data_IF_198426571677
#
_entry.id   IF_198426571677
#
_cell.length_a   1.000
_cell.length_b   1.000
_cell.length_c   1.000
_cell.angle_alpha   90.00
_cell.angle_beta   90.00
_cell.angle_gamma   90.00
#
_symmetry.space_group_name_H-M   'P 1'
#
loop_
_entity.id
_entity.type
_entity.pdbx_description
1 polymer ?
#
# COMPACT_ATOMS: atom_id res chain seq x y z
N UNK A 1 34.04 19.25 53.79
CA UNK A 1 33.36 20.80 52.71
C UNK A 1 32.28 19.83 51.58
N UNK A 2 31.07 20.81 51.84
CA UNK A 2 29.99 20.75 50.99
C UNK A 2 30.23 20.44 49.67
N UNK A 3 29.03 19.72 49.14
CA UNK A 3 28.87 19.78 47.89
C UNK A 3 27.58 20.97 47.05
N UNK A 4 27.54 21.60 46.12
CA UNK A 4 26.88 22.77 45.76
C UNK A 4 25.49 22.03 44.81
N UNK A 5 24.56 22.42 45.98
CA UNK A 5 23.24 22.73 45.57
C UNK A 5 22.80 22.64 44.01
N UNK A 6 21.28 21.90 43.61
CA UNK A 6 20.55 22.30 43.22
C UNK A 6 20.17 23.06 41.98
N UNK A 7 20.41 23.02 40.98
CA UNK A 7 19.58 23.58 39.39
C UNK A 7 17.96 23.20 39.73
N UNK A 8 17.35 24.10 40.10
CA UNK A 8 16.13 24.46 40.32
C UNK A 8 15.62 24.69 38.63
N UNK A 9 15.31 23.53 37.88
CA UNK A 9 14.48 23.54 36.58
C UNK A 9 13.39 24.64 36.71
N UNK A 10 13.19 26.24 36.07
CA UNK A 10 12.47 26.94 35.67
C UNK A 10 11.14 26.32 34.96
N UNK A 11 9.99 25.81 35.55
CA UNK A 11 9.44 25.35 34.62
C UNK A 11 8.86 26.64 33.70
N UNK A 12 9.16 26.31 32.17
CA UNK A 12 9.08 27.57 31.29
C UNK A 12 9.77 27.30 29.93
N UNK A 13 10.45 26.42 29.76
CA UNK A 13 11.10 25.87 28.56
C UNK A 13 10.68 25.68 27.74
N UNK A 14 9.60 26.63 26.75
CA UNK A 14 9.15 26.31 25.58
C UNK A 14 9.87 25.11 24.50
N UNK A 15 9.91 24.42 24.69
CA UNK A 15 10.94 23.36 23.55
C UNK A 15 11.50 24.19 22.53
N UNK A 16 12.51 24.40 21.74
CA UNK A 16 12.88 25.30 21.02
C UNK A 16 11.85 24.75 19.77
N UNK A 17 11.77 25.49 18.48
CA UNK A 17 11.21 25.54 17.42
C UNK A 17 12.85 24.48 16.35
N UNK A 18 13.87 24.83 17.43
CA UNK A 18 15.06 23.98 16.32
C UNK A 18 15.32 22.75 17.47
N UNK A 19 15.02 22.45 18.33
CA UNK A 19 14.73 21.49 19.07
C UNK A 19 13.75 20.25 18.95
N UNK A 20 12.81 20.46 18.39
CA UNK A 20 11.46 19.96 17.93
C UNK A 20 11.79 19.20 16.59
N UNK A 21 12.68 20.43 15.97
CA UNK A 21 12.94 19.77 14.13
C UNK A 21 13.54 18.53 14.03
N UNK A 22 14.82 18.28 15.39
CA UNK A 22 15.38 17.05 15.31
C UNK A 22 14.64 16.00 15.82
N UNK A 23 13.40 16.35 16.15
CA UNK A 23 12.90 15.02 17.05
C UNK A 23 11.59 14.07 16.08
N UNK A 24 12.32 12.70 15.64
CA UNK A 24 11.54 11.68 15.03
C UNK A 24 9.87 11.79 15.34
N UNK A 25 9.17 12.05 16.43
CA UNK A 25 7.67 12.03 16.23
C UNK A 25 7.26 12.90 15.50
N UNK A 26 8.33 14.13 15.58
CA UNK A 26 7.83 15.44 14.67
C UNK A 26 6.88 14.86 12.81
N UNK A 27 7.96 14.13 12.27
CA UNK A 27 8.14 14.32 10.74
C UNK A 27 8.16 12.67 10.09
N UNK A 28 8.16 11.59 11.20
CA UNK A 28 7.86 10.15 11.04
C UNK A 28 6.28 9.76 11.12
N UNK A 29 5.55 10.40 11.68
CA UNK A 29 3.94 9.97 11.35
C UNK A 29 3.29 10.65 10.51
N UNK A 30 4.10 11.98 9.98
CA UNK A 30 3.21 12.68 8.69
C UNK A 30 4.29 12.30 7.44
N UNK A 31 5.13 11.63 7.66
CA UNK A 31 6.05 11.18 6.19
C UNK A 31 4.79 10.39 5.78
N UNK A 32 4.62 9.45 6.53
CA UNK A 32 4.56 7.80 6.01
C UNK A 32 2.57 8.01 6.14
N UNK A 33 2.06 8.95 6.80
CA UNK A 33 0.74 9.74 6.38
C UNK A 33 0.49 9.91 4.94
N UNK A 34 1.50 10.83 4.23
CA UNK A 34 1.66 11.49 3.14
C UNK A 34 1.95 10.17 2.34
N UNK A 35 2.31 9.19 2.56
CA UNK A 35 2.86 8.11 1.99
C UNK A 35 1.53 7.59 1.17
N UNK A 36 1.04 7.31 1.97
CA UNK A 36 -0.75 6.18 2.04
C UNK A 36 -1.32 7.15 1.13
N UNK A 37 -1.89 8.03 1.56
CA UNK A 37 -2.79 8.98 0.67
C UNK A 37 -3.00 8.53 -0.99
N UNK A 38 -1.45 9.33 -1.33
CA UNK A 38 -1.48 9.45 -2.91
C UNK A 38 -1.70 7.65 -3.35
N UNK A 39 -1.01 6.80 -2.46
CA UNK A 39 -1.46 5.17 -3.27
C UNK A 39 -2.75 5.04 -2.86
N UNK A 40 -2.95 5.33 -1.92
CA UNK A 40 -4.76 5.09 -1.63
C UNK A 40 -5.87 5.68 -2.73
N UNK A 41 -5.71 6.97 -2.88
CA UNK A 41 -6.14 7.81 -4.40
C UNK A 41 -6.03 6.64 -5.25
N UNK A 42 -4.85 6.85 -5.77
CA UNK A 42 -4.81 6.06 -7.29
C UNK A 42 -5.25 4.36 -7.30
N UNK A 43 -4.95 3.90 -6.51
CA UNK A 43 -5.05 2.02 -6.04
C UNK A 43 -6.68 1.99 -5.66
N UNK A 44 -6.89 2.65 -5.08
CA UNK A 44 -8.14 1.77 -4.30
C UNK A 44 -9.46 2.73 -4.20
N UNK A 45 -9.37 4.02 -4.47
CA UNK A 45 -10.45 4.97 -4.03
C UNK A 45 -10.77 5.40 -5.97
N UNK A 46 -9.65 5.51 -6.80
CA UNK A 46 -9.49 5.42 -8.52
C UNK A 46 -11.09 4.50 -8.71
N UNK A 47 -11.31 3.01 -8.23
CA UNK A 47 -11.84 1.82 -8.61
C UNK A 47 -13.03 2.54 -7.92
N UNK A 48 -13.77 2.92 -6.96
CA UNK A 48 -14.77 3.13 -6.32
C UNK A 48 -15.43 4.82 -7.26
N UNK A 49 -14.72 5.47 -7.34
CA UNK A 49 -14.77 6.31 -8.20
C UNK A 49 -14.90 6.01 -9.85
N UNK A 50 -14.04 5.60 -10.17
CA UNK A 50 -14.80 4.74 -11.84
C UNK A 50 -16.15 4.22 -12.05
N UNK A 51 -16.00 3.02 -11.08
CA UNK A 51 -17.38 2.45 -10.91
C UNK A 51 -18.42 3.47 -10.83
N UNK A 52 -18.63 4.48 -10.02
CA UNK A 52 -19.72 5.50 -10.19
C UNK A 52 -19.46 6.38 -11.58
N UNK A 53 -18.61 6.38 -12.10
CA UNK A 53 -18.59 6.78 -13.33
C UNK A 53 -19.11 6.14 -14.20
N UNK A 54 -19.68 5.01 -14.23
CA UNK A 54 -20.52 3.90 -15.16
C UNK A 54 -19.34 2.90 -15.87
N UNK A 55 -18.04 2.88 -15.58
CA UNK A 55 -17.01 2.04 -16.04
C UNK A 55 -17.57 0.67 -15.63
N UNK A 56 -17.35 -0.49 -16.74
CA UNK A 56 -16.99 -1.53 -16.20
C UNK A 56 -15.77 -2.23 -15.30
N UNK A 57 -15.85 -3.68 -14.79
CA UNK A 57 -14.93 -4.02 -14.30
C UNK A 57 -13.74 -4.42 -14.84
N UNK A 58 -13.54 -4.69 -15.84
CA UNK A 58 -12.37 -5.07 -17.07
C UNK A 58 -12.01 -3.56 -17.50
N UNK A 59 -13.15 -2.52 -17.17
CA UNK A 59 -11.99 -1.21 -17.99
C UNK A 59 -11.43 -0.40 -16.57
N UNK A 60 -12.16 -0.63 -15.25
CA UNK A 60 -11.54 -1.10 -13.85
C UNK A 60 -10.03 -1.24 -13.54
N UNK A 61 -10.38 -2.47 -13.78
CA UNK A 61 -9.30 -3.35 -12.97
C UNK A 61 -8.03 -3.01 -14.47
N UNK A 62 -8.36 -2.81 -15.75
CA UNK A 62 -7.63 -3.33 -16.58
C UNK A 62 -6.93 -1.28 -16.74
N UNK A 63 -7.31 -0.52 -16.32
CA UNK A 63 -6.67 0.99 -16.13
C UNK A 63 -6.11 1.24 -14.60
N UNK A 64 -6.44 0.86 -13.39
CA UNK A 64 -5.92 0.81 -12.00
C UNK A 64 -4.91 -0.48 -12.38
N UNK A 65 -4.49 -1.02 -12.48
CA UNK A 65 -3.58 -2.01 -12.91
C UNK A 65 -2.72 -1.72 -13.60
N UNK A 66 -2.87 -0.94 -14.88
CA UNK A 66 -1.87 -0.24 -15.58
C UNK A 66 -1.10 1.12 -14.64
N UNK A 67 -1.85 1.68 -13.55
CA UNK A 67 -1.31 3.08 -12.87
C UNK A 67 -0.26 1.91 -11.90
N UNK A 68 -0.55 0.47 -11.76
CA UNK A 68 0.33 0.39 -10.64
C UNK A 68 2.03 0.18 -11.04
N UNK A 69 2.21 0.13 -12.49
CA UNK A 69 3.35 0.58 -13.07
C UNK A 69 4.86 0.92 -12.56
N UNK A 70 4.63 1.99 -12.12
CA UNK A 70 5.72 3.05 -11.42
C UNK A 70 6.63 2.39 -10.16
N UNK A 71 5.24 1.22 -8.91
CA UNK A 71 6.01 0.85 -8.35
C UNK A 71 6.35 -0.71 -8.39
N UNK A 72 6.39 -1.69 -9.84
CA UNK A 72 6.85 -2.51 -10.05
C UNK A 72 8.22 -1.83 -10.74
N UNK A 73 8.15 -1.27 -11.14
CA UNK A 73 9.38 -0.64 -11.94
C UNK A 73 10.82 0.48 -11.20
N UNK A 74 9.75 0.51 -9.91
CA UNK A 74 10.61 1.73 -8.85
C UNK A 74 12.07 1.25 -9.14
N UNK A 75 12.75 -0.23 -8.79
CA UNK A 75 14.07 -0.57 -8.88
C UNK A 75 15.10 0.40 -9.51
N UNK A 76 14.54 0.48 -10.69
CA UNK A 76 15.39 1.06 -12.21
C UNK A 76 15.66 2.30 -12.08
N UNK A 77 14.60 3.74 -10.97
CA UNK A 77 14.94 4.61 -11.30
C UNK A 77 15.30 5.00 -9.57
N UNK A 78 15.54 4.17 -9.03
CA UNK A 78 15.96 4.35 -7.26
C UNK A 78 17.48 4.85 -7.48
N UNK A 79 18.29 4.40 -8.15
CA UNK A 79 19.65 5.09 -8.40
C UNK A 79 19.61 6.79 -8.26
N UNK A 80 18.91 6.77 -9.70
CA UNK A 80 18.97 8.50 -9.73
C UNK A 80 18.75 9.20 -8.77
N UNK A 81 17.60 9.20 -8.13
CA UNK A 81 16.92 9.87 -6.74
C UNK A 81 18.14 9.74 -5.72
N UNK A 82 19.12 8.36 -5.32
CA UNK A 82 19.65 8.63 -4.79
C UNK A 82 20.91 9.71 -5.09
N UNK A 83 21.48 10.00 -6.34
CA UNK A 83 22.22 10.91 -6.97
C UNK A 83 21.96 11.87 -7.14
N UNK A 84 20.91 12.27 -7.75
CA UNK A 84 20.88 13.73 -8.44
C UNK A 84 19.92 14.80 -6.87
N UNK A 85 20.09 14.13 -6.26
CA UNK A 85 19.55 15.45 -5.30
C UNK A 85 19.28 15.03 -3.94
N UNK A 86 19.10 15.51 -2.84
CA UNK A 86 19.04 15.24 -1.35
C UNK A 86 17.70 14.42 -1.17
N UNK A 87 17.17 13.43 -0.48
CA UNK A 87 15.81 12.71 -0.22
C UNK A 87 15.00 13.60 0.34
N UNK A 88 15.31 14.71 1.15
CA UNK A 88 14.75 16.28 1.60
C UNK A 88 14.02 16.71 0.46
N UNK A 89 14.75 16.78 -0.26
CA UNK A 89 14.84 17.54 -1.85
C UNK A 89 13.25 16.94 -2.36
N UNK A 90 13.37 15.56 -2.98
CA UNK A 90 12.75 14.49 -3.47
C UNK A 90 11.21 14.36 -2.85
N UNK A 91 11.27 14.57 -1.21
CA UNK A 91 10.22 14.24 -0.59
C UNK A 91 9.02 15.76 -0.72
N UNK A 92 10.20 16.57 -0.80
CA UNK A 92 9.18 17.63 -0.55
C UNK A 92 8.79 17.67 -2.21
N UNK A 93 9.00 18.09 -2.91
CA UNK A 93 9.00 18.12 -4.46
C UNK A 93 7.85 17.26 -4.73
N UNK A 94 7.57 15.90 -4.78
CA UNK A 94 6.75 14.86 -4.55
C UNK A 94 5.36 15.14 -4.25
N UNK A 95 5.74 15.62 -2.85
CA UNK A 95 4.44 16.29 -2.00
C UNK A 95 3.62 17.31 -2.66
N UNK A 96 4.39 18.11 -3.01
CA UNK A 96 3.72 19.39 -4.18
C UNK A 96 3.25 19.08 -5.43
N UNK A 97 3.85 18.41 -6.42
CA UNK A 97 3.80 17.67 -7.19
C UNK A 97 2.70 17.04 -7.18
N UNK A 98 2.15 16.03 -5.90
CA UNK A 98 1.12 15.10 -6.22
C UNK A 98 -0.76 16.01 -5.91
N UNK A 99 0.00 16.94 -4.95
CA UNK A 99 -0.92 17.89 -4.11
C UNK A 99 -1.38 18.28 -5.52
N UNK A 100 -0.79 19.03 -6.31
CA UNK A 100 -1.10 19.83 -7.53
C UNK A 100 -2.05 18.90 -8.30
N UNK A 101 -1.66 17.79 -8.82
CA UNK A 101 -2.04 16.51 -9.66
C UNK A 101 -3.38 15.99 -8.93
N UNK A 102 -3.23 16.05 -7.54
CA UNK A 102 -5.00 15.67 -7.10
C UNK A 102 -5.88 16.73 -7.49
N UNK A 103 -5.41 18.36 -7.36
CA UNK A 103 -6.13 19.16 -7.51
C UNK A 103 -6.93 19.13 -9.27
N UNK A 104 -5.70 18.93 -10.07
CA UNK A 104 -6.09 18.85 -11.41
C UNK A 104 -6.44 17.89 -11.55
N UNK A 105 -6.75 16.32 -10.82
CA UNK A 105 -8.01 15.25 -11.24
C UNK A 105 -9.12 16.31 -10.69
N UNK A 106 -9.00 16.60 -10.14
CA UNK A 106 -10.44 16.88 -9.31
C UNK A 106 -11.20 18.10 -10.06
N UNK A 107 -10.42 18.99 -11.26
CA UNK A 107 -11.12 19.95 -11.91
C UNK A 107 -11.53 19.27 -13.43
N UNK A 108 -10.76 18.00 -13.72
CA UNK A 108 -10.98 16.79 -14.75
C UNK A 108 -12.33 16.26 -14.71
N UNK A 109 -12.88 16.09 -13.37
CA UNK A 109 -14.06 15.16 -13.23
C UNK A 109 -15.26 15.87 -14.12
N UNK A 110 -15.78 17.09 -13.94
CA UNK A 110 -16.45 17.45 -14.34
C UNK A 110 -16.83 17.89 -15.88
N UNK A 111 -15.76 17.42 -16.60
CA UNK A 111 -15.46 17.70 -17.79
C UNK A 111 -15.65 16.06 -19.26
N UNK A 112 -15.80 16.83 -20.29
CA UNK A 112 -16.11 15.33 -21.15
C UNK A 112 -15.02 14.33 -21.56
N UNK A 113 -13.73 14.88 -20.94
CA UNK A 113 -12.29 13.97 -21.39
C UNK A 113 -12.30 13.76 -19.98
N UNK A 114 -12.98 13.38 -18.75
CA UNK A 114 -12.58 13.19 -17.31
C UNK A 114 -11.55 12.10 -17.23
N UNK A 115 -11.90 11.05 -18.12
CA UNK A 115 -11.23 9.53 -17.85
C UNK A 115 -9.61 9.48 -18.29
N UNK A 116 -10.00 10.24 -19.70
CA UNK A 116 -8.30 10.44 -20.20
C UNK A 116 -7.11 11.13 -19.35
N UNK A 117 -8.50 12.55 -19.13
CA UNK A 117 -7.30 13.28 -18.17
C UNK A 117 -6.84 12.90 -17.06
N UNK A 118 -7.87 12.16 -15.66
CA UNK A 118 -7.88 11.66 -14.63
C UNK A 118 -6.75 10.75 -14.38
N UNK A 119 -7.14 9.67 -15.93
CA UNK A 119 -5.33 8.30 -16.03
C UNK A 119 -4.69 8.85 -15.98
N UNK A 120 -4.00 10.42 -17.29
CA UNK A 120 -3.19 10.79 -17.23
C UNK A 120 -2.27 11.10 -16.08
N UNK A 121 -3.09 12.01 -15.56
CA UNK A 121 -2.76 12.74 -14.40
C UNK A 121 -2.42 10.94 -13.10
N UNK A 122 -3.39 10.44 -12.75
CA UNK A 122 -3.44 9.53 -12.00
C UNK A 122 -1.57 8.69 -11.87
N UNK A 123 -1.18 8.69 -13.71
CA UNK A 123 0.13 8.23 -14.00
C UNK A 123 0.68 8.97 -13.40
N UNK A 124 0.99 10.32 -13.32
CA UNK A 124 1.94 11.22 -13.13
C UNK A 124 1.61 11.18 -11.25
N UNK A 125 0.77 11.05 -10.79
CA UNK A 125 0.62 10.67 -9.46
C UNK A 125 1.51 9.24 -8.76
N UNK A 126 1.42 8.68 -9.76
CA UNK A 126 1.98 7.29 -9.46
C UNK A 126 3.22 7.48 -9.07
N UNK A 127 3.92 8.04 -10.75
CA UNK A 127 5.00 8.25 -10.64
C UNK A 127 5.55 8.83 -9.11
N UNK A 128 4.91 9.75 -9.60
CA UNK A 128 5.66 10.72 -7.73
C UNK A 128 5.53 10.21 -6.85
N UNK A 129 4.49 9.32 -6.44
CA UNK A 129 4.06 8.74 -5.27
C UNK A 129 5.20 7.25 -5.23
N UNK A 130 5.86 6.80 -6.13
CA UNK A 130 6.59 5.82 -5.79
C UNK A 130 8.24 6.72 -5.72
N UNK A 131 8.18 7.83 -6.49
CA UNK A 131 9.71 8.51 -5.86
C UNK A 131 9.77 8.91 -4.78
N UNK A 132 8.23 9.37 -4.04
CA UNK A 132 8.27 9.63 -2.54
C UNK A 132 8.51 8.78 -2.04
N UNK A 133 7.92 7.54 -1.88
CA UNK A 133 7.65 6.23 -1.24
C UNK A 133 9.66 5.85 -0.96
N UNK A 134 10.37 5.76 -2.59
CA UNK A 134 12.11 5.77 -2.41
C UNK A 134 12.47 6.75 -1.28
N UNK A 135 12.40 7.75 -1.96
CA UNK A 135 12.57 9.01 -0.62
C UNK A 135 12.57 8.97 0.51
N UNK A 136 11.36 8.62 1.24
CA UNK A 136 10.97 8.84 2.61
C UNK A 136 11.19 7.55 2.98
N UNK A 137 11.57 6.07 2.56
CA UNK A 137 12.31 5.00 3.23
C UNK A 137 13.95 5.54 3.30
N UNK A 138 14.20 6.17 2.19
CA UNK A 138 15.95 6.47 2.55
C UNK A 138 15.93 7.15 3.08
N UNK A 139 15.32 8.96 3.48
CA UNK A 139 15.20 9.47 4.17
C UNK A 139 14.75 9.23 5.84
N UNK A 140 14.10 7.91 6.10
CA UNK A 140 14.00 7.31 7.46
C UNK A 140 15.23 6.84 7.74
N UNK A 141 15.87 5.74 6.72
CA UNK A 141 17.70 5.04 6.76
C UNK A 141 18.22 6.26 7.38
N UNK A 142 19.17 7.56 7.12
CA UNK A 142 19.88 8.10 7.03
C UNK A 142 19.22 9.40 8.04
N UNK A 143 18.44 9.97 8.23
CA UNK A 143 17.75 10.51 9.62
C UNK A 143 17.04 10.03 10.94
N UNK A 144 17.76 8.60 10.96
CA UNK A 144 17.45 8.80 12.29
C UNK A 144 18.61 7.23 12.81
N UNK A 145 19.30 6.97 13.92
CA UNK A 145 19.96 6.81 14.52
C UNK A 145 19.15 4.57 14.61
N UNK A 146 20.50 4.02 14.64
CA UNK A 146 19.74 2.59 14.49
C UNK A 146 18.64 1.97 15.36
N UNK A 147 19.07 2.55 16.91
CA UNK A 147 17.75 2.63 17.89
C UNK A 147 16.47 3.04 17.69
N UNK A 148 16.68 4.46 17.25
CA UNK A 148 15.29 5.32 16.68
C UNK A 148 14.83 4.53 15.71
N UNK A 149 15.69 3.70 14.21
CA UNK A 149 14.81 3.23 13.13
C UNK A 149 14.00 1.89 13.84
N UNK A 150 14.29 1.31 15.16
CA UNK A 150 14.13 0.16 16.05
C UNK A 150 12.61 0.48 16.35
N UNK A 151 12.76 1.33 16.74
CA UNK A 151 11.60 2.35 17.99
C UNK A 151 10.27 2.82 17.21
N UNK A 152 10.48 3.53 15.70
CA UNK A 152 9.68 4.05 14.94
C UNK A 152 9.48 3.21 13.90
N UNK A 153 9.70 2.15 13.75
CA UNK A 153 9.21 0.93 12.66
C UNK A 153 7.89 0.80 13.29
N UNK A 154 7.17 0.86 14.17
CA UNK A 154 6.13 -0.01 14.58
C UNK A 154 5.32 1.34 14.24
N UNK A 155 5.83 2.80 14.60
CA UNK A 155 5.36 4.15 14.30
C UNK A 155 4.92 4.36 13.19
N UNK A 156 6.05 3.89 12.24
CA UNK A 156 5.65 4.21 10.52
C UNK A 156 4.82 3.15 9.98
N UNK A 157 4.33 2.20 10.76
CA UNK A 157 3.84 0.81 9.69
C UNK A 157 2.30 1.82 10.59
N UNK A 158 1.88 2.29 11.52
CA UNK A 158 0.61 2.40 12.39
C UNK A 158 0.27 3.70 11.67
N UNK A 159 1.07 5.06 10.96
CA UNK A 159 0.67 5.88 10.09
C UNK A 159 0.49 5.54 9.02
N UNK A 160 1.02 4.30 7.92
CA UNK A 160 0.66 4.44 7.10
C UNK A 160 -0.72 4.08 6.80
N UNK A 161 -1.12 2.52 7.76
CA UNK A 161 -2.07 2.10 8.00
C UNK A 161 -3.29 3.05 8.11
N UNK A 162 -3.03 4.00 8.85
CA UNK A 162 -4.11 4.95 9.08
C UNK A 162 -4.48 5.81 8.01
N UNK A 163 -3.11 6.17 7.36
CA UNK A 163 -3.94 6.68 5.65
C UNK A 163 -4.18 5.93 5.06
N UNK A 164 -4.32 4.90 5.16
CA UNK A 164 -4.73 3.55 4.65
C UNK A 164 -6.58 3.79 5.13
N UNK A 165 -6.95 3.68 6.55
CA UNK A 165 -7.86 3.56 6.43
C UNK A 165 -8.73 5.17 6.52
N UNK A 166 -8.18 6.36 6.43
CA UNK A 166 -8.39 7.78 6.18
C UNK A 166 -8.91 7.49 4.17
N UNK A 167 -8.17 6.96 3.59
CA UNK A 167 -8.81 7.41 2.48
C UNK A 167 -9.46 6.03 1.72
N UNK A 168 -9.12 4.96 2.18
CA UNK A 168 -10.31 3.63 1.63
C UNK A 168 -11.39 3.52 2.97
N UNK A 169 -11.68 4.16 3.38
CA UNK A 169 -12.40 4.18 4.56
C UNK A 169 -13.37 5.63 4.69
N UNK A 170 -12.29 6.20 5.02
CA UNK A 170 -13.07 7.88 5.72
C UNK A 170 -13.48 8.60 4.24
N UNK A 171 -12.41 9.12 3.36
CA UNK A 171 -12.84 9.67 1.99
C UNK A 171 -13.74 9.29 1.31
N UNK A 172 -13.83 7.59 1.00
CA UNK A 172 -15.47 7.10 0.64
C UNK A 172 -16.45 7.35 1.28
N UNK A 173 -16.15 7.07 2.37
CA UNK A 173 -17.68 7.16 2.97
C UNK A 173 -18.02 8.53 3.21
N UNK A 174 -16.76 9.38 3.06
CA UNK A 174 -17.50 11.11 3.12
C UNK A 174 -17.69 11.44 1.41
N UNK A 175 -17.26 10.83 0.44
CA UNK A 175 -18.09 10.66 -1.07
C UNK A 175 -19.46 10.56 -0.80
N UNK A 176 -19.81 9.46 -0.32
CA UNK A 176 -21.00 8.91 -0.39
C UNK A 176 -22.18 9.81 0.40
N UNK A 177 -21.41 10.42 2.30
CA UNK A 177 -22.34 11.29 2.83
C UNK A 177 -22.54 12.58 1.80
N UNK A 178 -21.92 13.10 0.69
CA UNK A 178 -22.00 14.39 0.30
C UNK A 178 -22.88 14.04 -0.82
N UNK A 179 -23.22 12.76 -1.65
CA UNK A 179 -23.74 12.47 -2.62
C UNK A 179 -25.38 12.53 -1.97
N UNK A 180 -26.02 11.88 -0.66
CA UNK A 180 -27.03 11.27 -0.23
C UNK A 180 -27.23 12.48 0.38
N UNK A 181 -26.55 13.34 1.04
CA UNK A 181 -26.78 14.37 1.85
C UNK A 181 -26.61 14.04 3.21
N UNK A 182 -25.90 14.65 4.39
CA UNK A 182 -25.64 14.23 5.75
C UNK A 182 -27.03 14.79 6.88
N UNK A 183 -27.77 15.53 5.69
CA UNK A 183 -29.46 15.70 6.87
C UNK A 183 -30.50 15.41 5.63
N UNK A 184 -30.11 14.78 4.57
CA UNK A 184 -31.39 14.13 3.78
C UNK A 184 -31.55 14.96 2.88
N UNK A 185 -30.52 16.08 2.43
CA UNK A 185 -30.70 16.93 1.11
C UNK A 185 -29.76 16.10 0.04
N UNK A 186 -30.10 15.84 -0.99
CA UNK A 186 -28.63 15.85 -1.92
C UNK A 186 -28.09 17.06 -2.21
N UNK A 187 -27.00 16.83 -2.08
CA UNK A 187 -26.21 18.03 -1.86
C UNK A 187 -25.21 18.06 -3.02
N UNK A 188 -24.95 17.07 -4.12
CA UNK A 188 -23.99 17.17 -4.53
C UNK A 188 -24.00 15.91 -6.12
N UNK A 189 -24.34 16.24 -6.93
CA UNK A 189 -23.57 15.18 -8.21
C UNK A 189 -22.39 14.54 -7.84
N UNK A 190 -22.51 13.39 -8.37
CA UNK A 190 -21.24 12.06 -8.22
C UNK A 190 -20.04 12.94 -8.96
N UNK A 191 -19.78 13.64 -9.40
CA UNK A 191 -18.99 14.40 -10.24
C UNK A 191 -18.65 15.39 -9.28
N UNK A 192 -19.09 15.99 -8.72
CA UNK A 192 -19.21 17.45 -7.70
C UNK A 192 -18.36 16.24 -6.29
N UNK A 193 -18.98 15.27 -5.75
CA UNK A 193 -18.79 14.95 -4.52
C UNK A 193 -17.10 14.60 -4.91
N UNK A 194 -16.60 13.82 -5.73
CA UNK A 194 -15.29 13.08 -6.06
C UNK A 194 -14.70 13.94 -6.15
N UNK A 195 -14.72 15.27 -7.21
CA UNK A 195 -14.21 16.48 -7.02
C UNK A 195 -13.62 17.16 -5.69
N UNK A 196 -14.93 17.56 -4.60
CA UNK A 196 -14.14 17.85 -3.39
C UNK A 196 -13.64 16.71 -2.42
N UNK A 197 -13.80 15.44 -2.78
CA UNK A 197 -12.43 14.47 -1.57
C UNK A 197 -11.47 14.51 -2.55
N UNK A 198 -11.33 14.60 -3.74
CA UNK A 198 -9.86 14.97 -3.99
C UNK A 198 -9.05 16.06 -4.35
N UNK A 199 -9.78 17.15 -3.73
CA UNK A 199 -9.33 18.74 -3.63
C UNK A 199 -9.06 18.36 -1.78
N UNK A 200 -9.76 17.88 -0.82
CA UNK A 200 -9.14 17.47 0.05
C UNK A 200 -8.25 16.84 0.04
N UNK A 201 -7.90 15.84 -0.36
CA UNK A 201 -6.61 14.91 -0.31
C UNK A 201 -5.33 16.00 -0.93
N UNK A 202 -5.90 16.82 -1.95
CA UNK A 202 -4.64 17.66 -2.44
C UNK A 202 -4.58 19.04 -1.40
N UNK A 203 -5.41 19.16 -0.64
CA UNK A 203 -5.50 20.50 0.15
C UNK A 203 -4.26 19.48 1.76
N UNK A 204 -4.42 18.20 2.13
CA UNK A 204 -3.94 17.95 2.92
C UNK A 204 -2.41 17.55 2.45
N UNK A 205 -2.11 17.16 1.16
CA UNK A 205 -1.15 16.76 0.47
C UNK A 205 -0.19 17.91 0.58
N UNK A 206 -0.58 19.18 0.44
CA UNK A 206 0.21 20.62 -0.02
C UNK A 206 0.24 21.16 1.28
N UNK A 207 -0.78 21.14 3.07
CA UNK A 207 -0.48 21.79 4.01
C UNK A 207 0.86 20.45 4.59
N UNK A 208 0.92 19.32 4.30
CA UNK A 208 1.82 18.43 4.92
C UNK A 208 3.13 18.53 3.96
N UNK A 209 2.74 19.45 2.51
CA UNK A 209 4.53 19.53 2.10
C UNK A 209 4.94 20.93 2.65
N UNK A 210 3.65 21.71 2.99
CA UNK A 210 4.38 23.34 3.88
C UNK A 210 4.96 22.55 5.17
N UNK A 211 4.28 21.93 5.89
CA UNK A 211 4.55 21.29 7.43
C UNK A 211 6.04 20.49 7.01
N UNK A 212 6.10 19.70 5.87
CA UNK A 212 7.45 19.16 6.02
C UNK A 212 8.67 20.09 5.62
N UNK A 213 8.38 20.82 4.31
CA UNK A 213 9.45 22.08 4.25
C UNK A 213 10.32 23.14 5.64
N UNK A 214 9.45 23.01 7.07
CA UNK A 214 9.67 23.45 8.24
C UNK A 214 10.36 22.25 8.95
N UNK A 215 9.48 20.54 9.01
CA UNK A 215 10.07 20.54 10.09
C UNK A 215 11.04 19.13 9.96
N UNK A 216 11.02 18.89 8.31
CA UNK A 216 12.09 17.45 7.76
C UNK A 216 13.55 18.29 8.09
N UNK A 217 14.26 17.38 9.13
CA UNK A 217 15.44 17.54 9.02
C UNK A 217 16.27 18.01 7.66
N UNK A 218 17.43 18.82 7.75
CA UNK A 218 18.49 18.82 6.91
C UNK A 218 19.71 18.31 7.62
N UNK A 219 19.54 16.52 7.37
CA UNK A 219 20.57 15.48 7.70
C UNK A 219 21.82 15.24 6.66
N UNK A 220 21.14 15.26 5.01
CA UNK A 220 22.20 15.36 4.39
C UNK A 220 22.87 16.07 4.01
N UNK A 221 24.19 16.09 3.65
CA UNK A 221 24.92 17.62 3.46
C UNK A 221 25.07 16.90 1.75
N UNK A 222 24.56 18.57 0.94
CA UNK A 222 25.52 18.43 -0.43
C UNK A 222 26.66 18.23 -0.88
N UNK A 223 26.97 17.00 -0.72
CA UNK A 223 28.27 16.53 -1.04
C UNK A 223 28.45 16.78 -2.87
N UNK A 224 29.47 17.01 -3.23
CA UNK A 224 29.49 17.44 -4.88
C UNK A 224 28.98 16.03 -4.85
N UNK A 225 28.07 15.79 -5.70
CA UNK A 225 27.43 14.10 -6.12
C UNK A 225 28.67 13.70 -7.20
N UNK A 226 29.54 12.43 -7.47
CA UNK A 226 30.73 11.67 -8.16
C UNK A 226 29.18 12.31 -9.54
N UNK A 227 30.02 12.42 -10.48
CA UNK A 227 29.18 12.52 -11.60
C UNK A 227 28.29 11.19 -12.34
N UNK A 228 27.05 11.44 -12.40
CA UNK A 228 25.92 10.22 -12.65
C UNK A 228 25.95 9.67 -13.57
N UNK A 229 26.19 8.46 -13.65
CA UNK A 229 26.45 7.29 -14.63
C UNK A 229 25.77 6.29 -14.71
N UNK A 230 24.68 6.68 -16.08
CA UNK A 230 23.54 5.59 -16.46
C UNK A 230 24.32 4.34 -16.61
N UNK A 231 25.54 4.17 -17.34
CA UNK A 231 26.36 2.83 -17.71
C UNK A 231 26.67 2.12 -16.26
N UNK A 232 26.65 3.00 -15.34
CA UNK A 232 27.51 2.01 -14.05
C UNK A 232 26.30 2.27 -12.93
N UNK A 233 25.07 2.76 -13.32
CA UNK A 233 23.58 2.12 -12.41
C UNK A 233 23.53 0.95 -13.42
N UNK A 234 23.59 1.03 -14.69
CA UNK A 234 22.83 -0.25 -15.26
C UNK A 234 23.60 -1.37 -15.05
N UNK A 235 24.97 -1.30 -15.42
CA UNK A 235 25.99 -2.50 -14.64
C UNK A 235 25.88 -2.53 -13.09
N UNK A 236 25.58 -2.12 -12.09
CA UNK A 236 25.01 -2.23 -10.85
C UNK A 236 23.60 -3.10 -10.60
N UNK A 237 22.96 -2.59 -11.37
CA UNK A 237 21.35 -3.16 -11.63
C UNK A 237 21.86 -4.78 -12.03
N UNK A 238 22.25 -4.71 -13.52
CA UNK A 238 22.86 -6.30 -13.68
C UNK A 238 23.58 -7.10 -13.29
N UNK A 239 24.25 -6.99 -12.24
CA UNK A 239 24.95 -7.49 -11.34
C UNK A 239 24.05 -7.92 -10.22
N UNK A 240 23.20 -7.22 -9.83
CA UNK A 240 22.04 -7.36 -8.50
C UNK A 240 21.34 -8.35 -9.09
N UNK A 241 20.61 -8.15 -10.38
CA UNK A 241 19.82 -9.39 -11.12
C UNK A 241 20.65 -10.42 -11.13
N UNK A 242 21.87 -10.41 -11.50
CA UNK A 242 23.10 -11.82 -11.48
C UNK A 242 22.71 -12.55 -10.39
N UNK A 243 23.45 -11.56 -8.74
CA UNK A 243 23.19 -12.00 -7.80
C UNK A 243 21.87 -12.44 -7.25
N UNK A 244 20.97 -11.90 -7.89
CA UNK A 244 19.68 -12.91 -7.69
C UNK A 244 19.08 -14.07 -8.45
N UNK A 245 19.63 -14.06 -9.50
CA UNK A 245 19.32 -15.23 -10.27
C UNK A 245 20.85 -16.48 -10.23
N UNK A 246 21.48 -16.04 -9.23
CA UNK A 246 22.30 -17.06 -8.26
C UNK A 246 22.17 -17.98 -7.39
N UNK A 247 20.82 -17.27 -6.57
CA UNK A 247 20.66 -18.04 -5.09
C UNK A 247 20.28 -19.30 -5.23
N UNK A 248 20.41 -20.18 -4.55
CA UNK A 248 20.05 -21.22 -4.15
C UNK A 248 18.34 -21.27 -4.56
N UNK A 249 18.21 -21.69 -4.92
CA UNK A 249 16.74 -22.75 -5.14
C UNK A 249 15.53 -21.58 -5.60
N UNK A 250 16.65 -20.58 -6.82
CA UNK A 250 16.04 -18.95 -7.37
C UNK A 250 14.50 -19.92 -8.14
N UNK A 251 14.61 -20.68 -9.03
CA UNK A 251 12.81 -21.20 -9.69
C UNK A 251 11.98 -21.18 -8.68
N UNK A 252 11.80 -21.74 -7.64
CA UNK A 252 11.18 -22.19 -6.58
C UNK A 252 11.05 -21.38 -5.97
N UNK A 253 11.66 -20.14 -5.64
CA UNK A 253 11.55 -18.87 -4.81
C UNK A 253 10.58 -18.01 -5.66
N UNK A 254 11.43 -17.72 -6.89
CA UNK A 254 10.42 -16.80 -8.27
C UNK A 254 9.15 -17.58 -8.26
N UNK A 255 8.72 -18.73 -8.45
CA UNK A 255 7.40 -19.27 -8.19
C UNK A 255 6.72 -18.84 -7.28
N UNK A 256 7.06 -18.92 -6.35
CA UNK A 256 6.51 -17.99 -5.18
C UNK A 256 6.52 -16.80 -4.66
N UNK A 257 7.57 -16.01 -5.45
CA UNK A 257 6.97 -14.70 -4.90
C UNK A 257 6.30 -14.24 -5.86
N UNK A 258 6.27 -14.39 -7.52
CA UNK A 258 5.58 -14.66 -8.40
C UNK A 258 3.93 -14.94 -8.00
N UNK A 259 3.16 -16.30 -7.37
CA UNK A 259 2.12 -16.77 -7.68
C UNK A 259 1.78 -16.67 -6.92
N UNK A 260 1.94 -16.88 -4.98
CA UNK A 260 1.58 -17.08 -3.89
C UNK A 260 0.34 -16.05 -3.77
N UNK A 261 0.47 -14.77 -4.16
CA UNK A 261 -0.56 -14.01 -3.78
C UNK A 261 -1.35 -13.63 -5.33
N UNK A 262 -1.63 -14.78 -5.63
CA UNK A 262 -2.38 -14.60 -7.23
C UNK A 262 -3.79 -14.93 -6.80
N UNK A 263 -4.42 -15.84 -5.76
CA UNK A 263 -6.10 -15.05 -5.63
C UNK A 263 -6.12 -13.83 -5.11
N UNK A 264 -5.14 -13.85 -4.16
CA UNK A 264 -5.23 -12.14 -3.12
C UNK A 264 -5.56 -10.78 -4.44
N UNK A 265 -4.57 -10.75 -5.62
CA UNK A 265 -4.06 -10.53 -6.33
C UNK A 265 -5.89 -9.70 -7.26
N UNK A 266 -6.12 -11.48 -7.36
CA UNK A 266 -7.57 -11.08 -8.46
C UNK A 266 -8.86 -10.87 -7.27
N UNK A 267 -8.33 -10.92 -5.96
CA UNK A 267 -9.73 -10.38 -5.37
C UNK A 267 -9.27 -9.14 -5.12
N UNK A 268 -7.95 -8.20 -4.93
CA UNK A 268 -7.74 -6.85 -4.54
C UNK A 268 -8.63 -5.87 -5.39
N UNK A 269 -9.22 -6.18 -6.65
CA UNK A 269 -10.13 -5.18 -7.88
C UNK A 269 -11.25 -5.39 -7.42
N UNK A 270 -11.16 -7.02 -7.52
CA UNK A 270 -13.03 -7.36 -7.96
C UNK A 270 -14.11 -7.25 -6.25
N UNK A 271 -13.35 -7.72 -4.74
CA UNK A 271 -14.20 -7.38 -3.79
C UNK A 271 -14.76 -5.94 -3.65
N UNK A 272 -13.88 -5.09 -4.07
CA UNK A 272 -14.35 -3.40 -3.71
C UNK A 272 -15.64 -3.53 -4.25
N UNK A 273 -15.96 -3.54 -5.78
CA UNK A 273 -16.64 -3.76 -6.84
C UNK A 273 -17.49 -4.41 -6.77
N UNK A 274 -17.45 -5.64 -6.30
CA UNK A 274 -18.59 -6.64 -5.76
C UNK A 274 -19.38 -6.42 -4.90
N UNK A 275 -19.03 -5.60 -3.58
CA UNK A 275 -19.95 -5.11 -2.14
C UNK A 275 -20.44 -3.95 -3.01
N UNK A 276 -20.21 -3.36 -4.03
CA UNK A 276 -21.10 -1.83 -4.16
C UNK A 276 -21.54 -2.02 -5.12
N UNK A 277 -21.27 -2.85 -6.09
CA UNK A 277 -22.48 -2.91 -7.25
C UNK A 277 -23.67 -3.31 -6.99
N UNK A 278 -24.58 -2.81 -7.46
CA UNK A 278 -26.15 -3.38 -7.46
C UNK A 278 -26.51 -4.81 -7.66
N UNK A 279 -27.32 -5.11 -6.68
CA UNK A 279 -27.84 -6.40 -6.76
C UNK A 279 -28.48 -6.95 -8.17
N UNK A 280 -28.97 -6.16 -9.19
CA UNK A 280 -28.84 -6.47 -10.56
C UNK A 280 -27.87 -7.01 -11.32
N UNK A 281 -26.66 -6.33 -10.98
CA UNK A 281 -25.32 -7.03 -11.64
C UNK A 281 -24.69 -7.95 -10.97
N UNK A 282 -25.22 -8.63 -9.85
CA UNK A 282 -24.89 -9.83 -9.33
C UNK A 282 -23.82 -9.05 -7.57
N UNK A 283 -23.75 -7.93 -7.86
CA UNK A 283 -23.03 -7.29 -6.54
C UNK A 283 -24.07 -7.29 -4.77
N UNK A 284 -23.49 -6.74 -3.83
CA UNK A 284 -24.08 -6.76 -2.76
C UNK A 284 -24.70 -5.23 -2.50
N UNK A 285 -24.70 -4.03 -3.39
CA UNK A 285 -24.91 -3.08 -3.24
C UNK A 285 -24.74 -2.22 -2.27
N UNK A 286 -23.55 -2.32 -1.28
CA UNK A 286 -23.60 -1.44 -0.42
C UNK A 286 -23.23 0.03 -0.64
N UNK A 287 -23.75 1.00 -0.12
CA UNK A 287 -23.54 2.62 -0.42
C UNK A 287 -21.88 2.51 0.20
N UNK A 288 -21.72 3.66 -0.22
CA UNK A 288 -19.91 4.44 -0.18
C UNK A 288 -19.81 4.32 1.23
N UNK A 289 -20.90 4.84 2.44
CA UNK A 289 -20.83 5.07 3.77
C UNK A 289 -20.54 3.35 4.34
N UNK A 290 -21.22 2.72 3.93
CA UNK A 290 -21.34 0.66 4.46
C UNK A 290 -19.30 0.08 3.86
N UNK A 291 -19.67 0.71 2.70
CA UNK A 291 -18.02 -0.48 2.12
C UNK A 291 -16.64 0.64 2.67
N UNK A 292 -16.61 1.85 3.46
CA UNK A 292 -16.04 2.77 3.92
C UNK A 292 -15.78 1.95 5.49
N UNK A 293 -16.86 1.64 5.60
CA UNK A 293 -16.72 1.39 7.11
C UNK A 293 -16.28 -0.17 7.48
N UNK A 294 -17.10 -0.82 6.88
CA UNK A 294 -16.80 -2.41 6.29
C UNK A 294 -14.89 -2.75 5.66
N UNK A 295 -14.81 -2.10 4.73
CA UNK A 295 -13.71 -2.71 3.91
C UNK A 295 -12.88 -1.61 4.37
N UNK A 296 -12.99 -0.26 4.10
CA UNK A 296 -11.83 0.44 4.34
C UNK A 296 -11.40 1.27 5.82
N UNK A 297 -12.52 0.50 6.52
CA UNK A 297 -11.89 0.56 8.11
C UNK A 297 -12.08 -0.35 8.65
N UNK A 298 -13.01 -1.18 9.09
CA UNK A 298 -13.11 -2.54 9.96
C UNK A 298 -12.24 -3.84 8.92
N UNK A 299 -11.91 -3.53 7.41
CA UNK A 299 -10.96 -4.46 6.67
C UNK A 299 -9.74 -4.44 7.65
N UNK A 300 -9.22 -3.00 7.00
CA UNK A 300 -7.70 -2.67 7.60
C UNK A 300 -7.58 -2.28 8.67
N UNK A 301 -8.12 -2.60 9.58
CA UNK A 301 -8.01 -3.09 11.36
C UNK A 301 -8.29 -4.91 11.26
N UNK A 302 -8.62 -5.57 10.79
CA UNK A 302 -8.53 -6.95 10.95
C UNK A 302 -7.24 -7.29 9.98
N UNK A 303 -6.76 -7.03 8.52
CA UNK A 303 -5.65 -6.96 8.13
C UNK A 303 -4.76 -6.65 9.12
N UNK A 304 -4.55 -5.83 9.91
CA UNK A 304 -2.95 -5.25 10.96
C UNK A 304 -3.58 -6.24 11.81
N UNK A 305 -4.36 -6.57 12.62
CA UNK A 305 -4.37 -7.99 13.18
C UNK A 305 -3.69 -8.81 12.88
N UNK A 306 -4.30 -9.34 11.99
CA UNK A 306 -4.10 -10.66 11.13
C UNK A 306 -2.09 -10.50 11.30
N UNK A 307 -1.59 -9.39 10.84
CA UNK A 307 -0.37 -8.55 9.87
C UNK A 307 0.34 -9.24 11.14
N UNK A 308 -0.22 -8.38 12.45
CA UNK A 308 0.85 -8.86 13.82
C UNK A 308 0.59 -9.82 14.41
N UNK A 309 -0.36 -10.61 14.52
CA UNK A 309 -0.56 -12.07 14.66
C UNK A 309 0.07 -12.76 14.07
N UNK A 310 0.29 -12.71 12.56
CA UNK A 310 1.28 -13.77 11.95
C UNK A 310 2.78 -13.46 12.24
N UNK A 311 2.84 -12.57 12.29
CA UNK A 311 4.38 -12.06 12.73
C UNK A 311 4.89 -12.76 13.98
N UNK A 312 3.76 -12.70 15.16
CA UNK A 312 4.57 -13.42 16.55
C UNK A 312 4.21 -14.43 15.68
N UNK A 313 3.33 -15.50 15.26
CA UNK A 313 3.15 -17.08 14.93
C UNK A 313 4.63 -16.90 14.42
N UNK A 314 5.51 -16.71 13.13
CA UNK A 314 6.39 -16.87 12.86
C UNK A 314 7.73 -16.81 13.35
N UNK A 315 7.54 -15.76 14.51
CA UNK A 315 8.68 -15.36 15.05
C UNK A 315 8.86 -16.49 16.62
N UNK A 316 7.81 -17.06 17.02
CA UNK A 316 7.50 -18.17 17.74
C UNK A 316 7.80 -19.37 17.19
N UNK A 317 7.13 -20.11 15.61
CA UNK A 317 7.39 -21.42 15.87
C UNK A 317 8.45 -21.44 14.12
N UNK A 318 8.70 -19.98 13.89
CA UNK A 318 9.85 -20.18 12.50
C UNK A 318 8.88 -20.42 11.36
N UNK A 319 9.66 -19.76 10.59
CA UNK A 319 8.86 -19.35 9.04
C UNK A 319 8.60 -20.61 8.58
N UNK A 320 9.59 -21.74 8.87
CA UNK A 320 8.89 -23.11 8.22
C UNK A 320 7.68 -23.86 8.68
N UNK A 321 7.75 -24.09 10.09
CA UNK A 321 6.75 -24.42 10.44
C UNK A 321 5.44 -23.63 10.50
N UNK A 322 5.16 -22.33 10.47
CA UNK A 322 4.43 -21.58 10.57
C UNK A 322 3.64 -21.04 9.27
N UNK A 323 4.48 -21.35 7.95
CA UNK A 323 4.26 -21.14 6.74
C UNK A 323 2.75 -21.84 6.48
N UNK A 324 2.40 -23.33 6.37
CA UNK A 324 1.42 -23.82 6.29
C UNK A 324 0.00 -23.66 7.24
N UNK A 325 0.33 -22.95 7.99
CA UNK A 325 -0.59 -22.67 8.86
C UNK A 325 -0.94 -21.65 8.46
N UNK A 326 -0.55 -20.24 8.37
CA UNK A 326 -0.57 -18.95 7.54
C UNK A 326 -1.12 -19.06 6.16
N UNK A 327 -0.89 -20.14 5.47
CA UNK A 327 -1.30 -20.03 4.10
C UNK A 327 -2.64 -20.55 3.48
N UNK A 328 -3.15 -21.56 4.60
CA UNK A 328 -4.69 -21.72 5.09
C UNK A 328 -5.26 -20.52 5.36
N UNK A 329 -4.78 -19.64 6.37
CA UNK A 329 -5.43 -18.79 6.59
C UNK A 329 -5.59 -17.20 6.11
N UNK A 330 -5.19 -17.67 4.96
CA UNK A 330 -4.94 -16.27 3.76
C UNK A 330 -5.56 -17.01 2.71
N UNK A 331 -5.92 -18.32 2.33
CA UNK A 331 -6.63 -18.68 1.62
C UNK A 331 -7.94 -19.37 1.99
N UNK A 332 -8.09 -19.43 2.85
CA UNK A 332 -9.68 -20.71 3.37
C UNK A 332 -10.60 -19.11 3.59
N UNK A 333 -10.41 -18.30 4.21
CA UNK A 333 -11.19 -17.11 4.13
C UNK A 333 -12.11 -16.40 2.90
N UNK A 334 -11.38 -16.68 2.02
CA UNK A 334 -11.76 -16.10 0.44
C UNK A 334 -13.69 -17.19 0.04
N UNK A 335 -13.67 -18.05 1.03
CA UNK A 335 -14.93 -18.36 0.48
C UNK A 335 -15.79 -18.03 0.79
N UNK A 336 -15.62 -16.59 1.91
CA UNK A 336 -16.87 -16.12 2.19
C UNK A 336 -17.42 -15.10 1.06
N UNK A 337 -16.16 -14.62 0.16
CA UNK A 337 -16.89 -14.42 -1.17
C UNK A 337 -17.88 -15.33 -2.11
N UNK A 338 -17.17 -16.33 -2.18
CA UNK A 338 -18.35 -17.63 -2.51
C UNK A 338 -19.14 -17.55 -2.14
N UNK A 339 -19.51 -17.76 -0.73
CA UNK A 339 -20.93 -17.56 -0.39
C UNK A 339 -21.55 -15.84 -0.61
N UNK A 340 -21.18 -15.09 0.23
CA UNK A 340 -21.61 -13.82 -0.53
C UNK A 340 -22.40 -13.63 -2.24
N UNK A 341 -21.64 -13.84 -2.56
CA UNK A 341 -22.00 -13.93 -4.00
C UNK A 341 -23.45 -14.76 -4.62
N UNK A 342 -23.61 -15.90 -3.78
CA UNK A 342 -24.85 -16.67 -4.11
C UNK A 342 -25.87 -16.08 -2.95
N UNK A 343 -25.24 -15.35 -2.05
CA UNK A 343 -26.36 -14.86 -1.36
C UNK A 343 -26.40 -13.23 -1.04
N UNK A 344 -26.66 -12.52 -2.45
CA UNK A 344 -26.57 -11.09 -2.12
C UNK A 344 -27.56 -10.64 -1.43
N UNK A 345 -28.14 -11.07 -0.89
CA UNK A 345 -29.67 -10.34 0.18
C UNK A 345 -29.00 -10.94 1.31
N UNK A 346 -27.75 -10.90 1.54
CA UNK A 346 -26.74 -10.97 2.95
C UNK A 346 -27.11 -9.69 4.19
N UNK A 347 -26.92 -9.66 5.18
CA UNK A 347 -27.31 -9.07 6.19
C UNK A 347 -25.82 -7.92 6.26
N UNK A 348 -25.71 -6.71 6.19
CA UNK A 348 -24.78 -5.69 6.75
C UNK A 348 -23.55 -6.05 7.61
N UNK A 349 -24.27 -6.96 8.82
CA UNK A 349 -23.39 -7.41 9.66
C UNK A 349 -22.89 -8.55 9.63
N UNK A 350 -23.43 -9.91 8.45
CA UNK A 350 -23.25 -10.76 7.60
C UNK A 350 -21.66 -10.55 7.05
N UNK A 351 -22.14 -9.83 5.92
CA UNK A 351 -21.09 -9.28 4.75
C UNK A 351 -20.07 -8.34 5.57
N UNK A 352 -19.78 -7.71 7.29
CA UNK A 352 -19.23 -7.07 7.36
C UNK A 352 -18.28 -8.12 8.23
N UNK A 353 -18.99 -9.17 8.95
CA UNK A 353 -18.00 -10.29 9.60
C UNK A 353 -16.59 -10.97 8.69
N UNK A 354 -17.87 -11.28 7.40
CA UNK A 354 -16.92 -11.83 6.36
C UNK A 354 -15.83 -11.46 6.12
N UNK A 355 -16.01 -10.19 5.35
CA UNK A 355 -15.18 -8.69 4.92
C UNK A 355 -13.88 -8.97 6.25
N UNK A 356 -14.20 -9.21 7.51
CA UNK A 356 -12.87 -8.94 8.62
C UNK A 356 -12.40 -10.31 8.38
N UNK A 357 -13.25 -11.19 8.78
CA UNK A 357 -12.53 -12.63 8.47
C UNK A 357 -11.36 -12.95 7.71
N UNK A 358 -11.88 -12.07 6.28
CA UNK A 358 -10.95 -12.51 5.07
C UNK A 358 -9.83 -11.91 5.46
N UNK A 359 -10.14 -10.25 5.86
CA UNK A 359 -8.29 -9.69 6.11
C UNK A 359 -8.02 -9.76 7.48
N UNK A 360 -8.56 -10.98 8.04
CA UNK A 360 -7.52 -11.45 9.07
C UNK A 360 -6.73 -12.15 8.74
N UNK A 361 -7.07 -13.13 7.60
CA UNK A 361 -6.59 -14.50 6.86
C UNK A 361 -5.24 -13.76 6.20
N UNK A 362 -6.06 -12.52 5.23
CA UNK A 362 -5.10 -12.38 4.71
C UNK A 362 -3.43 -11.40 5.17
N UNK A 363 -3.87 -10.68 6.67
CA UNK A 363 -3.43 -10.25 6.92
C UNK A 363 -1.49 -11.13 7.77
N UNK A 364 -2.27 -12.26 8.56
CA UNK A 364 -1.64 -13.79 8.33
C UNK A 364 -0.75 -14.22 7.88
N UNK A 365 -1.53 -14.48 6.68
CA UNK A 365 -0.60 -15.16 5.40
C UNK A 365 0.23 -13.90 4.80
N UNK A 366 0.14 -12.98 5.01
CA UNK A 366 1.16 -11.79 4.30
C UNK A 366 2.34 -11.43 4.83
N UNK A 367 2.40 -11.85 6.17
CA UNK A 367 3.06 -11.33 7.22
C UNK A 367 4.54 -12.59 7.05
N UNK A 368 3.64 -14.00 6.66
CA UNK A 368 4.47 -15.05 6.38
C UNK A 368 5.24 -14.93 5.23
N UNK A 369 4.71 -14.49 3.68
CA UNK A 369 5.05 -14.22 2.86
C UNK A 369 5.97 -12.98 2.93
N UNK A 370 6.13 -12.06 3.35
CA UNK A 370 7.10 -10.89 3.63
C UNK A 370 7.71 -11.45 4.61
N UNK A 371 7.85 -11.86 5.23
CA UNK A 371 8.84 -12.35 5.72
C UNK A 371 9.87 -13.72 5.17
N UNK A 372 9.31 -14.25 4.32
CA UNK A 372 10.16 -14.96 3.15
C UNK A 372 11.12 -14.29 2.37
N UNK A 373 10.10 -13.09 1.68
CA UNK A 373 10.64 -12.04 1.02
C UNK A 373 11.87 -11.46 1.75
N UNK A 374 12.26 -11.07 2.64
CA UNK A 374 13.42 -10.57 4.20
C UNK A 374 14.55 -11.44 4.08
N UNK A 375 13.89 -13.06 4.41
CA UNK A 375 14.69 -14.06 4.43
C UNK A 375 15.60 -14.03 3.12
N UNK A 376 14.95 -14.60 2.07
CA UNK A 376 15.71 -14.97 0.38
C UNK A 376 16.18 -14.34 0.54
N UNK A 377 16.26 -12.97 0.52
CA UNK A 377 17.15 -11.54 0.16
C UNK A 377 18.47 -11.05 0.86
N UNK A 378 18.66 -12.19 1.81
CA UNK A 378 19.92 -12.14 3.19
C UNK A 378 21.28 -12.39 1.76
N UNK A 379 22.28 -11.79 2.59
CA UNK A 379 23.37 -11.85 1.84
C UNK A 379 23.80 -10.37 0.95
N UNK A 380 24.92 -11.19 -0.02
CA UNK A 380 25.15 -10.09 -0.54
C UNK A 380 24.06 -8.96 -1.46
N UNK A 381 24.06 -7.72 -1.57
CA UNK A 381 23.71 -6.53 -1.97
C UNK A 381 21.55 -7.27 -1.44
N UNK A 382 21.29 -6.79 -0.63
CA UNK A 382 20.30 -7.66 0.15
C UNK A 382 19.18 -6.75 0.13
N UNK A 383 19.52 -5.12 0.39
CA UNK A 383 18.79 -4.53 0.14
C UNK A 383 18.12 -4.09 -1.45
N UNK A 384 18.74 -4.29 -2.50
CA UNK A 384 18.63 -4.33 -3.95
C UNK A 384 18.42 -5.99 -3.84
N UNK A 385 18.29 -6.97 -3.81
CA UNK A 385 17.41 -7.92 -3.81
C UNK A 385 16.12 -7.74 -3.37
N UNK A 386 15.88 -7.52 -2.31
CA UNK A 386 14.83 -7.31 -1.58
C UNK A 386 14.08 -6.59 -2.38
N UNK A 387 14.19 -5.56 -3.36
CA UNK A 387 13.16 -4.70 -4.19
C UNK A 387 12.96 -5.57 -5.22
N UNK A 388 13.83 -6.37 -5.65
CA UNK A 388 13.13 -7.33 -6.75
C UNK A 388 12.27 -8.25 -6.14
N UNK A 389 12.67 -9.35 -5.23
CA UNK A 389 11.60 -9.40 -4.68
C UNK A 389 10.30 -8.61 -4.01
N UNK A 390 10.39 -7.21 -3.92
CA UNK A 390 9.26 -6.47 -3.75
C UNK A 390 8.50 -5.76 -5.37
N UNK A 391 9.15 -5.77 -6.04
CA UNK A 391 8.67 -5.48 -7.50
C UNK A 391 8.07 -6.54 -8.16
N UNK A 392 8.70 -8.33 -7.63
CA UNK A 392 8.35 -9.17 -8.56
C UNK A 392 6.34 -9.68 -7.70
N UNK A 393 6.58 -9.60 -6.25
CA UNK A 393 5.75 -9.42 -5.31
C UNK A 393 4.32 -9.01 -6.53
N UNK A 394 4.74 -7.43 -6.54
CA UNK A 394 3.55 -6.54 -6.74
C UNK A 394 3.21 -7.13 -8.39
N UNK A 395 4.07 -7.22 -8.84
CA UNK A 395 3.63 -7.78 -10.41
C UNK A 395 2.98 -8.82 -10.40
N UNK A 396 3.56 -10.05 -10.38
CA UNK A 396 3.03 -11.49 -9.87
C UNK A 396 1.43 -11.53 -9.11
N UNK A 397 1.38 -10.51 -7.68
CA UNK A 397 0.60 -11.04 -6.84
C UNK A 397 -0.27 -9.41 -6.67
N UNK A 398 -0.36 -8.84 -7.73
CA UNK A 398 -1.33 -7.39 -8.01
C UNK A 398 -1.95 -7.07 -9.09
N UNK A 399 -0.98 -6.56 -9.88
CA UNK A 399 -0.89 -5.89 -11.01
C UNK A 399 -1.01 -7.29 -11.99
N UNK A 400 -0.84 -7.92 -12.27
CA UNK A 400 -1.35 -9.08 -13.30
C UNK A 400 -2.85 -9.78 -13.25
N UNK A 401 -3.43 -10.70 -11.80
CA UNK A 401 -4.16 -10.70 -11.30
C UNK A 401 -5.48 -9.57 -11.42
N UNK A 402 -4.85 -8.39 -10.90
CA UNK A 402 -5.87 -7.23 -11.09
C UNK A 402 -6.06 -6.96 -12.22
N UNK A 403 -5.11 -6.87 -13.04
CA UNK A 403 -5.73 -6.64 -14.56
C UNK A 403 -6.27 -7.83 -15.75
N UNK A 404 -6.46 -8.98 -14.88
CA UNK A 404 -7.25 -10.27 -16.05
C UNK A 404 -8.30 -10.05 -15.03
N UNK A 405 -8.88 -9.94 -13.80
CA UNK A 405 -9.69 -9.89 -12.47
C UNK A 405 -11.08 -9.60 -13.39
N UNK A 406 -11.18 -8.30 -13.59
CA UNK A 406 -12.35 -7.48 -14.60
C UNK A 406 -12.64 -8.21 -15.44
N UNK A 407 -11.65 -8.71 -16.35
CA UNK A 407 -11.84 -9.70 -18.08
C UNK A 407 -12.80 -10.87 -17.62
N UNK A 408 -12.27 -11.66 -16.16
CA UNK A 408 -12.77 -12.98 -15.90
C UNK A 408 -13.95 -12.78 -15.02
N UNK A 409 -14.09 -11.72 -14.21
CA UNK A 409 -15.66 -11.40 -13.58
C UNK A 409 -16.80 -10.67 -14.63
N UNK A 410 -16.27 -10.11 -15.38
CA UNK A 410 -17.47 -9.31 -16.54
C UNK A 410 -17.98 -10.70 -17.34
N UNK A 411 -17.14 -11.62 -17.76
CA UNK A 411 -17.58 -13.10 -18.79
C UNK A 411 -18.26 -13.72 -18.19
N UNK A 412 -17.81 -14.17 -16.90
CA UNK A 412 -18.40 -15.22 -15.88
C UNK A 412 -19.21 -15.14 -14.92
N UNK A 413 -19.20 -14.06 -14.85
CA UNK A 413 -19.79 -13.32 -13.38
C UNK A 413 -19.10 -13.34 -11.95
N UNK A 414 -19.76 -12.66 -10.73
CA UNK A 414 -19.57 -12.76 -9.59
C UNK A 414 -19.19 -14.67 -9.15
N UNK A 415 -20.30 -15.08 -8.72
CA UNK A 415 -19.98 -16.34 -8.31
C UNK A 415 -19.32 -17.18 -8.60
N UNK A 416 -19.27 -17.47 -10.22
CA UNK A 416 -18.18 -18.49 -10.52
C UNK A 416 -16.41 -17.52 -10.90
N UNK A 417 -16.43 -16.33 -10.81
CA UNK A 417 -15.25 -15.70 -10.69
C UNK A 417 -14.86 -16.43 -8.91
N UNK A 418 -15.01 -15.93 -8.15
CA UNK A 418 -15.03 -16.45 -6.85
C UNK A 418 -14.77 -17.96 -6.60
N UNK A 419 -15.06 -18.51 -7.81
CA UNK A 419 -15.15 -20.06 -7.56
C UNK A 419 -13.58 -20.19 -7.96
N UNK A 420 -13.42 -19.89 -9.39
CA UNK A 420 -11.96 -19.59 -10.24
C UNK A 420 -11.06 -18.84 -9.14
N UNK A 421 -10.92 -18.17 -8.13
CA UNK A 421 -10.25 -18.10 -7.26
C UNK A 421 -10.29 -18.91 -6.33
N UNK A 422 -10.83 -19.52 -5.87
CA UNK A 422 -10.86 -20.95 -5.13
C UNK A 422 -9.43 -22.00 -5.70
N UNK A 423 -10.09 -21.88 -6.88
CA UNK A 423 -9.19 -23.00 -7.67
C UNK A 423 -7.53 -22.38 -7.68
N UNK A 424 -7.56 -21.10 -8.09
CA UNK A 424 -6.07 -20.87 -7.86
C UNK A 424 -5.73 -20.81 -6.50
N UNK A 425 -6.14 -21.00 -5.09
CA UNK A 425 -5.45 -21.40 -4.09
C UNK A 425 -4.25 -22.26 -4.26
N UNK A 426 -5.11 -23.33 -5.32
CA UNK A 426 -4.42 -24.60 -5.57
C UNK A 426 -2.86 -24.33 -6.27
N UNK A 427 -3.10 -23.30 -7.25
CA UNK A 427 -1.29 -22.48 -7.28
C UNK A 427 -1.04 -22.27 -6.01
N UNK A 428 -1.27 -21.18 -4.64
CA UNK A 428 -0.74 -21.00 -4.22
C UNK A 428 -0.56 -22.16 -2.95
N UNK A 429 -1.29 -23.16 -2.83
CA UNK A 429 -0.58 -24.59 -2.32
C UNK A 429 0.60 -25.01 -3.00
N UNK A 430 0.90 -25.38 -4.37
CA UNK A 430 1.55 -26.02 -5.01
C UNK A 430 2.91 -25.02 -5.00
N UNK A 431 3.19 -23.79 -5.24
CA UNK A 431 4.30 -23.08 -4.81
C UNK A 431 4.54 -22.93 -3.50
N UNK A 432 3.79 -23.31 -2.35
CA UNK A 432 4.10 -23.12 -1.10
C UNK A 432 5.08 -24.85 -0.81
N UNK A 433 4.46 -26.22 -1.28
CA UNK A 433 4.74 -27.16 -1.12
C UNK A 433 6.17 -26.95 -1.76
N UNK A 434 6.45 -26.52 -2.87
CA UNK A 434 7.87 -26.68 -3.82
C UNK A 434 9.16 -25.47 -3.01
N UNK A 435 8.51 -24.27 -2.53
CA UNK A 435 10.01 -23.59 -2.20
C UNK A 435 10.59 -24.46 -0.84
N UNK A 436 11.99 -24.08 -0.66
CA UNK A 436 12.23 -24.29 0.15
C UNK A 436 13.16 -23.55 1.07
N UNK A 437 12.88 -23.29 2.51
CA UNK A 437 13.21 -22.40 3.42
C UNK A 437 14.44 -23.06 4.20
N UNK A 438 15.64 -22.41 3.66
CA UNK A 438 17.01 -22.69 4.28
C UNK A 438 16.74 -22.00 6.16
N UNK A 439 16.54 -22.99 7.04
CA UNK A 439 17.00 -22.58 8.56
C UNK A 439 18.44 -22.02 8.52
N UNK A 440 18.42 -20.65 8.26
CA UNK A 440 19.86 -19.90 8.77
C UNK A 440 19.60 -20.59 10.22
N UNK A 441 20.55 -20.92 10.84
CA UNK A 441 21.01 -20.97 12.42
C UNK A 441 20.97 -19.89 12.84
N UNK A 442 19.74 -20.20 14.24
CA UNK A 442 19.87 -19.12 15.03
C UNK A 442 20.82 -18.46 15.48
N UNK A 443 21.12 -17.31 15.18
CA UNK A 443 22.10 -16.21 16.09
C UNK A 443 21.94 -16.77 17.20
N UNK A 444 22.62 -17.51 17.92
CA UNK A 444 22.81 -17.88 19.31
C UNK A 444 23.74 -16.77 19.37
N UNK A 445 22.87 -16.05 20.75
CA UNK A 445 23.57 -14.78 21.22
C UNK A 445 24.35 -15.15 22.31
#
# INVERSE_FOLDING_TARGET
MSPPLTRIVRSGDFCSYKEMKNRPYAWVPSLYLAEALPFSAVMLISVIMFKEFGLNDAQITGYTSWLGIPWVIKPIWSPIIDNLRTKRWWILSMQFVIGVCLALVAFTLPTAFWLQASLAIFMVIAFASATHDISADGFYIIGLESKEQELFVGVRNTFYRIGMVVGQGGLVMLAGLLQHGIFGNHIAQTSTSWMLIFLIIAAVMLLIGLYHSKMLPKVEKTEAHNAFSFAEQGREFINTLKVFATKPHIITALLFILLFRLPEGLLTKIVPLFLTRTAEEGGLALTNEQFGLIYGTLGVIGLLLGGIVGGWAVSRWGLKKALWPLVLSITLPDLVYVYLSYHTDASLWLAGTFVCIEQIGYGLGFAAYTLFLVTFSRGERSTAVFSICTAGQYLGGVMIPGFISGFISNSIGYPKFFLIVMLFCLVTFTVTALVKIDESPSVEE
#
